data_IF_026093856403
#
_entry.id   IF_026093856403
#
_cell.length_a   1.000
_cell.length_b   1.000
_cell.length_c   1.000
_cell.angle_alpha   90.00
_cell.angle_beta   90.00
_cell.angle_gamma   90.00
#
_symmetry.space_group_name_H-M   'P 1'
#
loop_
_entity.id
_entity.type
_entity.pdbx_description
1 polymer ?
#
# COMPACT_ATOMS: atom_id res chain seq x y z
N UNK A 1 -6.37 -6.60 -5.91
CA UNK A 1 -7.13 -5.66 -5.36
C UNK A 1 -8.24 -5.54 -5.90
N UNK A 2 -9.23 -6.26 -5.52
CA UNK A 2 -10.88 -6.08 -6.11
C UNK A 2 -11.66 -5.24 -5.01
N UNK A 3 -10.66 -5.46 -3.61
CA UNK A 3 -11.34 -4.24 -2.87
C UNK A 3 -10.86 -3.25 -2.90
N UNK A 4 -9.74 -2.82 -3.07
CA UNK A 4 -9.95 -1.38 -3.78
C UNK A 4 -10.35 -0.73 -4.33
N UNK A 5 -10.62 -1.55 -5.96
CA UNK A 5 -11.25 -1.25 -6.78
C UNK A 5 -12.74 -0.88 -6.60
N UNK A 6 -13.34 -1.76 -5.30
CA UNK A 6 -14.84 -1.64 -5.14
C UNK A 6 -14.88 -0.20 -4.43
N UNK A 7 -14.07 -0.18 -3.36
CA UNK A 7 -13.51 1.08 -2.86
C UNK A 7 -13.91 2.29 -3.67
N UNK A 8 -12.87 2.59 -4.54
CA UNK A 8 -12.88 3.73 -5.79
C UNK A 8 -14.26 3.58 -6.68
N UNK A 9 -14.69 2.62 -7.15
CA UNK A 9 -16.37 2.53 -8.04
C UNK A 9 -16.85 3.22 -7.11
N UNK A 10 -17.34 2.76 -5.34
CA UNK A 10 -17.60 3.54 -4.46
C UNK A 10 -18.05 5.00 -4.74
N UNK A 11 -16.27 5.53 -4.27
CA UNK A 11 -16.37 6.71 -4.06
C UNK A 11 -16.66 7.32 -5.70
N UNK A 12 -16.66 7.02 -6.77
CA UNK A 12 -16.94 7.74 -7.95
C UNK A 12 -18.63 7.79 -8.51
N UNK A 13 -18.98 7.07 -7.66
CA UNK A 13 -20.54 6.61 -7.67
C UNK A 13 -21.16 7.94 -6.72
N UNK A 14 -20.27 8.55 -5.68
CA UNK A 14 -20.82 9.13 -4.61
C UNK A 14 -20.14 10.37 -5.24
N UNK A 15 -19.34 10.43 -6.15
CA UNK A 15 -18.37 12.23 -6.90
C UNK A 15 -18.44 12.22 -8.51
N UNK A 16 -19.06 12.53 -8.50
CA UNK A 16 -19.76 11.83 -10.22
C UNK A 16 -19.00 12.90 -11.13
N UNK A 17 -18.86 14.39 -10.69
CA UNK A 17 -17.83 15.21 -11.44
C UNK A 17 -16.37 15.35 -11.24
N UNK A 18 -16.52 14.55 -10.09
CA UNK A 18 -14.78 14.38 -9.98
C UNK A 18 -13.93 13.11 -11.18
N UNK A 19 -12.89 13.75 -11.19
CA UNK A 19 -11.48 12.92 -12.07
C UNK A 19 -11.00 12.36 -10.99
N UNK A 20 -10.92 10.94 -10.53
CA UNK A 20 -10.95 10.44 -9.67
C UNK A 20 -9.31 9.91 -9.91
N UNK A 21 -7.97 10.43 -9.36
CA UNK A 21 -6.80 9.11 -9.30
C UNK A 21 -6.93 7.97 -8.25
N UNK A 22 -6.54 7.01 -8.63
CA UNK A 22 -6.69 6.02 -7.73
C UNK A 22 -5.35 5.47 -6.93
N UNK A 23 -5.16 6.42 -5.87
CA UNK A 23 -3.82 6.33 -4.94
C UNK A 23 -4.08 4.91 -4.30
N UNK A 24 -2.83 4.46 -4.12
CA UNK A 24 -2.48 2.99 -3.12
C UNK A 24 -1.69 2.99 -2.38
N UNK A 25 -1.02 3.42 -1.20
CA UNK A 25 0.13 2.68 -0.29
C UNK A 25 0.05 1.31 -0.11
N UNK A 26 0.67 1.05 -0.49
CA UNK A 26 1.36 -0.26 -0.72
C UNK A 26 2.22 -0.50 0.60
N UNK A 27 2.10 -1.33 1.84
CA UNK A 27 3.26 -1.57 1.91
C UNK A 27 3.36 -3.33 2.08
N UNK A 28 4.12 -3.85 2.30
CA UNK A 28 4.62 -5.29 1.85
C UNK A 28 5.96 -5.73 2.17
N UNK A 29 6.43 -6.83 2.79
CA UNK A 29 7.79 -7.41 2.96
C UNK A 29 8.17 -8.17 2.39
N UNK A 30 7.44 -8.11 0.42
CA UNK A 30 7.77 -8.41 -0.48
C UNK A 30 7.85 -7.90 -1.85
N UNK A 31 9.66 -7.16 -2.08
CA UNK A 31 9.42 -6.04 -3.01
C UNK A 31 9.18 -6.71 -4.52
N UNK A 32 8.68 -7.60 -4.47
CA UNK A 32 8.28 -8.04 -6.59
C UNK A 32 7.09 -7.78 -6.14
N UNK A 33 6.43 -7.49 -5.33
CA UNK A 33 5.08 -6.78 -5.26
C UNK A 33 4.71 -6.00 -5.93
N UNK A 34 5.67 -4.68 -5.27
CA UNK A 34 5.77 -3.48 -6.05
C UNK A 34 5.68 -3.40 -7.60
N UNK A 35 6.60 -4.13 -8.58
CA UNK A 35 6.37 -4.35 -9.52
C UNK A 35 5.54 -4.95 -10.29
N UNK A 36 5.10 -5.96 -9.49
CA UNK A 36 3.63 -7.08 -9.89
C UNK A 36 2.76 -5.85 -10.28
N UNK A 37 2.33 -5.09 -8.98
CA UNK A 37 1.18 -3.98 -8.47
C UNK A 37 1.16 -2.78 -9.83
N UNK A 38 2.46 -2.15 -10.22
CA UNK A 38 2.29 -1.32 -11.33
C UNK A 38 1.65 -1.74 -12.92
N UNK A 39 2.64 -3.21 -12.80
CA UNK A 39 2.52 -3.87 -14.15
C UNK A 39 0.73 -4.57 -14.21
N UNK A 40 0.13 -4.67 -13.42
CA UNK A 40 -1.14 -5.78 -13.52
C UNK A 40 -2.00 -4.29 -13.52
N UNK A 41 -2.13 -3.31 -12.79
CA UNK A 41 -3.00 -1.96 -12.09
C UNK A 41 -2.07 -1.49 -13.07
N UNK A 42 -1.92 -0.52 -13.81
CA UNK A 42 -1.28 0.56 -14.62
C UNK A 42 -2.17 1.70 -14.53
N UNK A 43 -3.23 2.08 -14.47
CA UNK A 43 -4.50 3.01 -13.95
C UNK A 43 -4.55 3.94 -12.49
N UNK A 44 -3.59 2.81 -11.80
CA UNK A 44 -3.40 3.21 -10.15
C UNK A 44 -2.29 3.77 -10.02
N UNK A 45 -2.00 4.47 -8.67
CA UNK A 45 -0.35 4.66 -8.63
C UNK A 45 -0.08 4.40 -7.03
N UNK A 46 0.69 3.75 -7.56
CA UNK A 46 1.37 2.81 -6.26
C UNK A 46 2.30 3.99 -5.24
N UNK A 47 2.24 4.14 -4.50
CA UNK A 47 2.86 4.76 -3.24
C UNK A 47 3.47 3.38 -2.30
N UNK A 48 5.15 3.67 -1.68
CA UNK A 48 5.56 2.91 -0.88
C UNK A 48 6.86 2.65 -1.20
N UNK A 49 7.98 2.56 -0.47
CA UNK A 49 8.91 1.85 -0.51
C UNK A 49 9.99 0.83 -0.56
N UNK A 50 9.83 0.43 -1.89
CA UNK A 50 10.61 -0.44 -2.48
C UNK A 50 12.19 -1.05 -1.85
N UNK A 51 13.06 0.14 -1.69
CA UNK A 51 14.04 -0.14 -0.56
C UNK A 51 13.74 -0.55 0.84
N UNK A 52 12.69 -0.04 1.12
CA UNK A 52 12.41 -0.67 2.58
C UNK A 52 12.57 -1.91 2.59
N UNK A 53 11.59 -2.44 1.97
CA UNK A 53 11.65 -4.48 1.68
C UNK A 53 12.58 -4.78 2.22
N UNK A 54 14.12 -3.96 1.55
CA UNK A 54 15.47 -5.01 2.20
C UNK A 54 15.58 -5.06 3.49
N UNK A 55 14.93 -3.88 4.58
CA UNK A 55 14.94 -4.16 5.77
C UNK A 55 14.15 -5.20 6.63
N UNK A 56 13.21 -5.69 5.76
CA UNK A 56 11.42 -6.75 6.29
C UNK A 56 12.54 -8.51 6.17
N UNK A 57 13.06 -8.01 5.92
CA UNK A 57 14.20 -9.78 5.78
C UNK A 57 13.82 -10.35 7.54
N UNK A 58 13.77 -11.51 7.57
CA UNK A 58 14.04 -11.91 8.73
C UNK A 58 15.24 -11.40 9.81
N UNK A 59 16.16 -11.98 9.25
CA UNK A 59 17.64 -11.39 9.65
C UNK A 59 18.01 -10.24 9.69
N UNK A 60 17.24 -8.88 9.03
CA UNK A 60 17.67 -7.62 9.58
C UNK A 60 16.60 -6.60 10.18
N UNK A 61 15.25 -7.26 10.53
CA UNK A 61 14.39 -6.93 10.98
C UNK A 61 14.99 -6.36 12.78
N UNK A 62 15.73 -6.09 13.09
CA UNK A 62 16.24 -5.56 14.76
C UNK A 62 17.40 -4.68 13.97
N UNK A 63 17.46 -3.87 12.88
CA UNK A 63 18.00 -2.38 12.83
C UNK A 63 17.13 -1.18 12.81
N UNK A 64 17.95 0.09 13.56
CA UNK A 64 17.13 1.03 13.44
C UNK A 64 16.39 1.62 12.13
N UNK A 65 16.99 1.11 11.19
CA UNK A 65 15.95 1.32 10.04
C UNK A 65 15.00 0.68 9.64
N UNK A 66 14.92 -0.57 10.08
CA UNK A 66 13.65 -1.48 9.97
C UNK A 66 12.10 -1.20 10.66
N UNK A 67 12.76 -0.31 12.32
CA UNK A 67 11.78 0.31 12.69
C UNK A 67 11.41 1.61 12.47
N UNK A 68 11.71 2.07 11.47
CA UNK A 68 11.34 3.22 10.92
C UNK A 68 10.39 2.74 10.12
N UNK A 69 11.00 1.79 8.85
CA UNK A 69 10.07 1.39 8.08
C UNK A 69 8.44 1.18 8.36
N UNK A 70 8.82 0.00 9.45
CA UNK A 70 7.30 -0.54 10.25
C UNK A 70 6.45 0.88 10.38
N UNK A 71 7.16 1.80 11.28
CA UNK A 71 6.75 3.14 11.67
C UNK A 71 5.71 4.01 10.83
N UNK A 72 6.67 3.95 9.19
CA UNK A 72 6.77 4.70 8.36
C UNK A 72 4.74 4.02 7.94
N UNK A 73 4.95 2.96 7.34
CA UNK A 73 4.01 1.69 6.95
C UNK A 73 2.46 1.71 8.17
N UNK A 74 2.75 1.89 9.17
CA UNK A 74 1.52 2.09 9.50
C UNK A 74 1.28 3.21 9.62
N UNK A 75 1.84 4.30 10.00
CA UNK A 75 1.88 6.19 10.05
C UNK A 75 0.90 6.20 8.68
N UNK A 76 1.44 5.94 7.42
CA UNK A 76 0.52 6.21 6.20
C UNK A 76 -0.61 5.38 5.89
N UNK A 77 -0.52 3.78 6.25
CA UNK A 77 -1.53 3.30 6.71
C UNK A 77 -3.19 3.72 7.29
N UNK A 78 -2.53 4.27 8.41
CA UNK A 78 -3.71 5.02 9.46
C UNK A 78 -3.63 5.98 8.75
N UNK A 79 -3.64 6.89 7.62
CA UNK A 79 -4.11 8.13 7.26
C UNK A 79 -4.75 7.56 5.86
N UNK A 80 -4.91 6.82 5.32
CA UNK A 80 -5.44 6.40 4.16
C UNK A 80 -6.75 6.43 4.63
N UNK A 81 -7.72 6.56 3.49
CA UNK A 81 -9.50 6.52 3.57
C UNK A 81 -10.13 5.51 3.50
N UNK A 82 -9.30 4.33 3.14
CA UNK A 82 -9.57 2.64 3.53
C UNK A 82 -8.54 1.85 3.30
N UNK A 83 -8.51 0.86 4.10
CA UNK A 83 -7.61 -0.15 4.38
C UNK A 83 -8.13 -1.10 4.06
N UNK A 84 -7.41 -1.90 3.18
CA UNK A 84 -7.56 -3.42 2.72
C UNK A 84 -6.37 -4.19 3.37
N UNK A 85 -6.20 -5.25 4.23
CA UNK A 85 -5.29 -5.93 4.71
C UNK A 85 -5.82 -7.20 5.66
N UNK A 86 -5.07 -7.95 5.97
CA UNK A 86 -5.28 -9.40 6.68
C UNK A 86 -4.98 -8.81 8.02
N UNK A 87 -6.36 -8.73 8.69
CA UNK A 87 -6.18 -8.32 10.37
C UNK A 87 -5.62 -9.05 11.07
N UNK A 88 -5.12 -10.57 10.94
CA UNK A 88 -3.69 -11.40 11.65
C UNK A 88 -2.85 -11.35 11.12
N UNK A 89 -2.18 -9.77 10.66
CA UNK A 89 -0.83 -9.21 10.58
C UNK A 89 -0.18 -8.96 11.75
N UNK A 90 1.19 -9.66 12.25
CA UNK A 90 1.57 -9.53 13.35
C UNK A 90 2.61 -8.83 13.14
#
# INVERSE_FOLDING_TARGET
MKNAEDYYIIYQYQNPDLKIIKLVYLASDDPSVFNEARTNYPDYVFYGDAAATQSAQPNSRYRTESLKDILFDIHFLSLCDYLVCTFSSK
#
